data_IF_391748878122
#
_entry.id   IF_391748878122
#
_cell.length_a   1.000
_cell.length_b   1.000
_cell.length_c   1.000
_cell.angle_alpha   90.00
_cell.angle_beta   90.00
_cell.angle_gamma   90.00
#
_symmetry.space_group_name_H-M   'P 1'
#
loop_
_entity.id
_entity.type
_entity.pdbx_description
1 polymer ?
#
# COMPACT_ATOMS: atom_id res chain seq x y z
N UNK A 1 -4.00 -13.96 10.27
CA UNK A 1 -2.91 -13.78 11.02
C UNK A 1 -2.21 -12.22 10.67
N UNK A 2 -2.08 -11.36 10.97
CA UNK A 2 -1.34 -10.35 10.52
C UNK A 2 0.46 -10.48 10.47
N UNK A 3 0.93 -9.70 9.19
CA UNK A 3 2.23 -9.63 9.27
C UNK A 3 1.93 -8.27 8.96
N UNK A 4 2.71 -7.80 10.18
CA UNK A 4 3.13 -6.41 10.01
C UNK A 4 4.64 -6.86 9.41
N UNK A 5 4.98 -6.09 8.38
CA UNK A 5 6.24 -6.06 8.01
C UNK A 5 6.50 -4.64 8.07
N UNK A 6 6.64 -4.77 9.51
CA UNK A 6 7.46 -3.39 10.24
C UNK A 6 8.94 -3.60 9.10
N UNK A 7 9.12 -3.39 8.26
CA UNK A 7 10.62 -3.14 7.66
C UNK A 7 9.91 -1.94 6.48
N UNK A 8 10.45 -0.61 6.82
CA UNK A 8 10.50 -0.02 5.85
C UNK A 8 9.15 1.08 5.09
N UNK A 9 9.47 2.37 6.20
CA UNK A 9 8.40 3.88 5.64
C UNK A 9 7.35 3.37 4.51
N UNK A 10 6.53 2.69 4.75
CA UNK A 10 4.80 2.48 4.37
C UNK A 10 4.32 4.09 4.41
N UNK A 11 4.22 4.14 2.76
CA UNK A 11 3.04 5.75 2.83
C UNK A 11 2.19 6.01 3.53
N UNK A 12 1.62 4.77 4.00
CA UNK A 12 0.57 4.93 5.06
C UNK A 12 0.93 5.10 5.96
N UNK A 13 2.05 4.74 6.76
CA UNK A 13 2.93 5.15 8.53
C UNK A 13 3.32 7.12 8.10
N UNK A 14 4.13 7.26 7.03
CA UNK A 14 4.41 8.41 6.80
C UNK A 14 3.56 9.55 6.92
N UNK A 15 2.48 9.22 6.05
CA UNK A 15 0.72 10.05 6.16
C UNK A 15 0.35 10.02 7.25
N UNK A 16 0.29 9.24 8.06
CA UNK A 16 -0.44 8.94 9.43
C UNK A 16 0.79 9.45 10.71
N UNK A 17 2.10 9.80 10.50
CA UNK A 17 2.73 10.60 11.49
C UNK A 17 2.47 12.25 10.83
N UNK A 18 2.19 12.33 9.46
CA UNK A 18 2.29 13.06 9.25
C UNK A 18 0.94 14.50 9.75
N UNK A 19 0.13 13.73 9.71
CA UNK A 19 -1.06 13.79 10.08
C UNK A 19 -1.49 14.03 11.33
N UNK A 20 -0.57 13.66 12.55
CA UNK A 20 -0.54 13.40 13.93
C UNK A 20 0.52 14.54 14.46
N UNK A 21 1.47 14.83 13.51
CA UNK A 21 1.62 16.81 13.80
C UNK A 21 1.13 17.56 13.48
N UNK A 22 0.15 17.60 12.31
CA UNK A 22 -0.81 18.65 12.07
C UNK A 22 -1.43 18.66 13.21
N UNK A 23 -2.48 17.84 13.83
CA UNK A 23 -3.35 17.81 14.54
C UNK A 23 -3.06 17.87 15.95
N UNK A 24 -1.61 17.72 16.66
CA UNK A 24 -0.95 18.43 17.57
C UNK A 24 -0.87 19.91 17.35
N UNK A 25 -0.67 20.06 16.29
CA UNK A 25 -0.84 21.76 16.08
C UNK A 25 -1.98 23.07 16.26
N UNK A 26 -3.25 22.02 15.72
CA UNK A 26 -4.15 22.66 15.48
C UNK A 26 -5.02 22.28 16.46
N UNK A 27 -4.93 21.00 17.58
CA UNK A 27 -5.78 20.69 18.44
C UNK A 27 -6.75 20.49 17.98
N UNK A 28 -8.21 21.08 18.99
CA UNK A 28 -9.28 21.12 18.73
C UNK A 28 -10.07 21.84 17.38
N UNK A 29 -9.39 22.91 16.64
CA UNK A 29 -9.72 22.96 15.45
C UNK A 29 -9.12 22.11 13.90
N UNK A 30 -8.97 20.98 14.33
CA UNK A 30 -8.13 19.84 13.26
C UNK A 30 -9.53 19.64 12.64
N UNK A 31 -9.37 19.31 11.25
CA UNK A 31 -10.32 19.13 10.58
C UNK A 31 -9.59 18.65 9.08
N UNK A 32 -9.81 17.01 9.16
CA UNK A 32 -9.18 16.44 8.17
C UNK A 32 -8.90 17.12 6.69
N UNK A 33 -10.91 17.47 6.30
CA UNK A 33 -10.46 17.97 5.05
C UNK A 33 -10.16 19.34 5.06
N UNK A 34 -9.65 20.00 5.65
CA UNK A 34 -9.06 21.29 5.71
C UNK A 34 -8.00 20.85 6.02
N UNK A 35 -7.03 20.05 6.23
CA UNK A 35 -5.22 20.11 5.93
C UNK A 35 -4.75 20.86 4.77
N UNK A 36 -3.94 21.42 5.57
CA UNK A 36 -2.76 22.34 4.65
C UNK A 36 -1.86 21.10 3.66
N UNK A 37 -2.00 21.34 2.48
CA UNK A 37 -1.16 20.31 2.30
C UNK A 37 0.03 21.12 1.55
N UNK A 38 0.33 21.89 1.60
CA UNK A 38 1.67 22.69 2.07
C UNK A 38 2.89 22.67 2.96
N UNK A 39 2.15 22.65 4.59
CA UNK A 39 2.71 21.60 5.23
C UNK A 39 3.04 20.56 5.96
N UNK A 40 1.91 19.41 5.03
CA UNK A 40 2.33 18.07 5.16
C UNK A 40 3.19 17.05 4.17
N UNK A 41 3.05 18.42 3.12
CA UNK A 41 4.73 17.81 1.93
C UNK A 41 5.63 18.45 2.63
N UNK A 42 5.86 19.09 3.99
CA UNK A 42 7.42 19.75 4.35
C UNK A 42 7.27 18.52 5.36
N UNK A 43 6.74 18.28 6.13
CA UNK A 43 6.39 17.17 7.30
C UNK A 43 7.13 15.72 6.53
N UNK A 44 6.28 15.77 5.66
CA UNK A 44 6.23 14.09 4.95
C UNK A 44 7.06 13.94 3.92
N UNK A 45 7.72 14.96 3.44
CA UNK A 45 8.23 14.94 1.69
C UNK A 45 7.24 14.39 0.70
N UNK A 46 6.08 13.93 1.00
CA UNK A 46 5.44 13.87 -0.13
C UNK A 46 4.61 14.92 -0.83
N UNK A 47 4.72 14.68 -2.55
CA UNK A 47 4.32 15.42 -3.38
C UNK A 47 3.02 15.86 -3.34
N UNK A 48 2.89 17.66 -3.19
CA UNK A 48 1.27 18.41 -3.12
C UNK A 48 0.25 17.36 -4.17
N UNK A 49 0.92 16.94 -5.66
CA UNK A 49 -0.23 16.24 -6.42
C UNK A 49 -0.65 15.04 -5.90
N UNK A 50 0.50 13.71 -4.86
CA UNK A 50 0.05 12.82 -4.45
C UNK A 50 -0.64 12.98 -3.18
N UNK A 51 -0.71 14.19 -2.58
CA UNK A 51 -1.41 14.33 -1.44
C UNK A 51 -3.09 14.62 -1.73
N UNK A 52 -2.74 15.71 -2.87
CA UNK A 52 -3.97 15.94 -3.05
C UNK A 52 -4.89 14.67 -4.18
N UNK A 53 -4.39 13.42 -4.12
CA UNK A 53 -5.44 12.31 -4.63
C UNK A 53 -5.67 11.72 -3.36
N UNK A 54 -4.96 11.15 -2.15
CA UNK A 54 -4.63 10.82 -1.34
C UNK A 54 -5.70 11.39 0.18
N UNK A 55 -6.27 12.86 0.12
CA UNK A 55 -7.01 13.57 0.56
C UNK A 55 -8.72 13.16 0.10
N UNK A 56 -8.87 13.03 -1.39
CA UNK A 56 -10.38 12.59 -1.62
C UNK A 56 -10.40 11.05 -0.66
N UNK A 57 -9.24 10.01 -0.49
CA UNK A 57 -9.39 8.96 0.11
C UNK A 57 -9.30 9.27 1.90
N UNK A 58 -9.81 10.40 2.73
CA UNK A 58 -8.96 10.78 3.56
C UNK A 58 -7.41 10.37 4.42
N UNK A 59 -6.64 10.20 3.23
CA UNK A 59 -5.57 10.19 3.32
C UNK A 59 -5.52 8.65 3.94
N UNK A 60 -6.46 7.44 2.96
CA UNK A 60 -6.36 6.27 3.35
C UNK A 60 -5.33 5.68 2.22
N UNK A 61 -4.12 5.29 1.96
CA UNK A 61 -3.54 4.70 1.27
C UNK A 61 -4.42 3.15 0.59
N UNK A 62 -5.09 3.25 0.02
CA UNK A 62 -5.64 2.35 -1.22
C UNK A 62 -4.93 1.50 -1.96
N UNK A 63 -4.90 -0.17 -2.13
CA UNK A 63 -4.13 -0.91 -2.71
C UNK A 63 -4.57 -0.44 -3.96
N UNK A 64 -3.57 -0.60 -5.63
CA UNK A 64 -3.60 -0.36 -6.47
C UNK A 64 -5.17 -1.23 -7.14
N UNK A 65 -5.81 -0.98 -7.96
CA UNK A 65 -6.86 -1.34 -8.59
C UNK A 65 -6.60 -3.17 -9.16
N UNK A 66 -5.36 -3.14 -9.24
CA UNK A 66 -4.66 -4.50 -10.48
C UNK A 66 -4.31 -5.31 -9.25
N UNK A 67 -3.89 -5.08 -7.84
CA UNK A 67 -3.35 -5.67 -6.75
C UNK A 67 -4.24 -7.08 -6.40
N UNK A 68 -3.36 -8.47 -6.57
CA UNK A 68 -3.91 -9.29 -6.88
C UNK A 68 -4.66 -10.11 -8.12
N UNK A 69 -4.70 -8.91 -9.52
CA UNK A 69 -4.78 -9.34 -10.52
C UNK A 69 -3.55 -10.08 -10.59
N UNK A 70 -4.34 -11.56 -11.48
CA UNK A 70 -3.63 -13.11 -11.89
C UNK A 70 -3.82 -12.75 -13.58
N UNK A 71 -2.76 -12.78 -14.31
CA UNK A 71 -2.90 -12.87 -15.90
C UNK A 71 -3.42 -14.38 -16.05
N UNK A 72 -4.38 -14.99 -16.82
CA UNK A 72 -5.60 -15.57 -17.54
C UNK A 72 -4.94 -16.84 -18.07
N UNK A 73 -3.38 -16.56 -18.56
CA UNK A 73 -2.22 -17.53 -18.74
C UNK A 73 -1.08 -16.81 -18.77
N UNK A 74 -0.29 -17.86 -17.93
CA UNK A 74 0.99 -17.44 -17.64
C UNK A 74 2.12 -18.75 -18.29
N UNK A 75 3.33 -18.38 -17.98
CA UNK A 75 4.05 -19.65 -18.72
C UNK A 75 4.11 -21.08 -18.07
N UNK A 76 3.50 -20.85 -17.00
CA UNK A 76 3.05 -22.27 -16.28
C UNK A 76 1.84 -23.01 -17.12
N UNK A 77 1.28 -22.29 -17.03
CA UNK A 77 0.01 -22.61 -17.83
C UNK A 77 -0.12 -23.17 -18.76
N UNK A 78 1.07 -23.64 -20.09
CA UNK A 78 1.86 -24.46 -20.76
C UNK A 78 2.59 -25.83 -20.60
N UNK A 79 2.83 -25.60 -19.55
CA UNK A 79 3.22 -26.71 -18.65
C UNK A 79 2.46 -28.02 -16.92
N UNK A 80 1.10 -27.43 -17.06
CA UNK A 80 0.67 -27.70 -15.87
C UNK A 80 0.29 -29.30 -16.25
N UNK A 81 0.21 -29.73 -17.13
CA UNK A 81 -0.11 -31.51 -17.53
C UNK A 81 0.99 -32.41 -16.72
N UNK A 82 2.24 -31.62 -17.47
CA UNK A 82 3.63 -32.17 -16.26
C UNK A 82 4.17 -31.78 -15.01
N UNK A 83 3.88 -30.41 -14.85
CA UNK A 83 3.89 -30.41 -12.81
C UNK A 83 2.46 -31.14 -12.52
N UNK A 84 1.59 -31.53 -12.92
CA UNK A 84 1.16 -32.23 -12.39
C UNK A 84 0.89 -33.92 -12.35
N UNK A 85 1.33 -34.63 -13.21
CA UNK A 85 2.28 -35.92 -13.51
C UNK A 85 3.47 -36.06 -12.35
N UNK A 86 4.31 -35.16 -12.23
CA UNK A 86 5.32 -35.05 -11.58
C UNK A 86 4.77 -34.76 -10.00
N UNK A 87 4.06 -33.91 -9.64
CA UNK A 87 3.20 -33.86 -8.29
C UNK A 87 2.79 -35.43 -8.25
N UNK A 88 1.80 -35.81 -8.96
CA UNK A 88 1.98 -37.38 -8.77
C UNK A 88 2.63 -38.26 -8.40
N UNK A 89 3.87 -38.31 -9.22
CA UNK A 89 4.73 -39.11 -8.98
C UNK A 89 5.87 -38.98 -7.74
N UNK A 90 5.47 -38.05 -7.16
CA UNK A 90 5.81 -37.14 -5.54
C UNK A 90 7.00 -37.01 -5.82
N UNK A 91 7.59 -36.28 -7.13
CA UNK A 91 8.91 -35.98 -7.39
C UNK A 91 8.93 -34.60 -6.65
N UNK A 92 10.19 -34.19 -5.51
CA UNK A 92 10.35 -33.36 -4.90
C UNK A 92 11.58 -33.19 -5.37
N UNK A 93 12.13 -31.47 -5.09
CA UNK A 93 13.01 -30.82 -5.14
C UNK A 93 14.10 -31.07 -3.86
N UNK A 94 14.53 -32.20 -3.72
CA UNK A 94 15.43 -32.21 -2.31
C UNK A 94 17.27 -32.15 -2.73
#
# INVERSE_FOLDING_TARGET
>A
MNKEDINGNDLQTIITHGLNEIKEKLGPNFDIRKVNLAEMQRITGVSRAKLRRLKKNNFIVSPHGRTGQKADRTVLTGFTDIIDDLLRQNVTNA
#
